data_IF_360481306906
#
_entry.id   IF_360481306906
#
_cell.length_a   1.000
_cell.length_b   1.000
_cell.length_c   1.000
_cell.angle_alpha   90.00
_cell.angle_beta   90.00
_cell.angle_gamma   90.00
#
_symmetry.space_group_name_H-M   'P 1'
#
loop_
_entity.id
_entity.type
_entity.pdbx_description
1 polymer ?
#
# COMPACT_ATOMS: atom_id res chain seq x y z
N UNK A 1 -15.84 24.58 -6.94
CA UNK A 1 -14.35 23.69 -7.17
C UNK A 1 -14.68 22.55 -5.78
N UNK A 2 -15.01 21.25 -6.33
CA UNK A 2 -15.30 20.42 -5.61
C UNK A 2 -15.04 18.94 -6.46
N UNK A 3 -13.57 18.85 -7.22
CA UNK A 3 -13.51 17.79 -7.67
C UNK A 3 -13.50 16.71 -7.04
N UNK A 4 -14.43 15.68 -6.60
CA UNK A 4 -14.34 14.18 -6.15
C UNK A 4 -15.45 13.07 -6.62
N UNK A 5 -14.88 13.08 -7.77
CA UNK A 5 -15.12 11.25 -7.36
C UNK A 5 -13.74 10.37 -7.98
N UNK A 6 -13.56 8.88 -7.93
CA UNK A 6 -14.72 8.27 -7.50
C UNK A 6 -13.76 6.68 -6.76
N UNK A 7 -14.91 6.59 -5.56
CA UNK A 7 -15.24 5.17 -4.94
C UNK A 7 -14.19 4.39 -4.71
N UNK A 8 -15.44 3.03 -3.72
CA UNK A 8 -14.15 2.70 -3.11
C UNK A 8 -13.85 1.05 -3.34
N UNK A 9 -13.57 0.78 -4.42
CA UNK A 9 -12.56 0.03 -5.47
C UNK A 9 -11.46 -0.27 -4.65
N UNK A 10 -10.71 -1.69 -4.47
CA UNK A 10 -9.38 -1.45 -3.63
C UNK A 10 -8.10 -1.09 -4.73
N UNK A 11 -7.93 0.07 -4.40
CA UNK A 11 -7.27 0.73 -4.85
C UNK A 11 -5.65 0.85 -3.94
N UNK A 12 -4.40 0.77 -4.83
CA UNK A 12 -3.03 0.92 -3.95
C UNK A 12 -3.11 1.39 -2.70
N UNK A 13 -3.49 2.92 -2.97
CA UNK A 13 -3.67 3.73 -2.22
C UNK A 13 -4.43 3.56 -1.16
N UNK A 14 -5.55 2.72 -1.03
CA UNK A 14 -6.01 2.25 0.41
C UNK A 14 -5.72 1.40 1.18
N UNK A 15 -4.78 -0.08 0.54
CA UNK A 15 -3.89 -0.71 0.89
C UNK A 15 -2.29 -0.39 1.32
N UNK A 16 -1.99 0.35 1.06
CA UNK A 16 -1.07 1.51 1.29
C UNK A 16 -1.10 2.10 2.67
N UNK A 17 -2.15 2.86 2.67
CA UNK A 17 -2.09 3.61 3.95
C UNK A 17 -2.97 2.25 5.03
N UNK A 18 -3.36 1.48 4.62
CA UNK A 18 -3.58 0.42 6.01
C UNK A 18 -2.38 -0.70 6.00
N UNK A 19 -1.59 -0.70 5.22
CA UNK A 19 -0.19 -1.60 5.40
C UNK A 19 0.85 -0.17 5.88
N UNK A 20 0.47 0.85 6.55
CA UNK A 20 1.81 2.50 7.40
C UNK A 20 0.57 2.06 8.72
N UNK A 21 -0.87 1.93 8.91
CA UNK A 21 -1.69 1.49 9.93
C UNK A 21 -1.20 0.89 10.89
N UNK A 22 -1.08 -0.69 10.05
CA UNK A 22 -0.68 -1.94 10.95
C UNK A 22 0.66 -2.20 10.68
N UNK A 23 1.84 -1.66 9.77
CA UNK A 23 3.16 -2.23 10.16
C UNK A 23 3.83 -0.97 9.90
N UNK A 24 3.38 0.12 9.85
CA UNK A 24 4.36 1.22 10.09
C UNK A 24 5.11 1.60 11.02
N UNK A 25 5.06 1.17 12.21
CA UNK A 25 5.93 0.84 13.29
C UNK A 25 6.96 -0.45 13.61
N UNK A 26 6.52 -0.99 12.21
CA UNK A 26 7.21 -2.76 12.21
C UNK A 26 7.92 -2.45 11.13
N UNK A 27 7.50 -2.56 9.59
CA UNK A 27 8.12 -2.82 8.68
C UNK A 27 8.45 -1.45 7.98
N UNK A 28 7.77 -0.71 8.19
CA UNK A 28 7.99 0.70 7.24
C UNK A 28 8.64 2.14 8.57
N UNK A 29 9.25 2.00 9.09
CA UNK A 29 9.48 2.61 10.15
C UNK A 29 10.50 3.80 9.38
N UNK A 30 11.75 3.12 8.39
CA UNK A 30 11.87 3.70 7.58
C UNK A 30 11.11 4.65 6.34
N UNK A 31 10.05 4.54 6.11
CA UNK A 31 9.20 4.60 5.09
C UNK A 31 8.32 6.02 5.57
N UNK A 32 8.35 6.64 4.61
CA UNK A 32 7.00 8.16 4.52
C UNK A 32 5.72 7.68 4.33
N UNK A 33 4.95 7.73 4.86
CA UNK A 33 3.34 7.93 4.16
C UNK A 33 3.24 8.70 3.08
N UNK A 34 3.09 8.70 2.05
CA UNK A 34 2.79 9.65 1.36
C UNK A 34 1.30 9.62 0.59
N UNK A 35 0.41 10.69 0.65
CA UNK A 35 -0.67 11.53 0.59
C UNK A 35 -0.77 11.12 -0.73
N UNK A 36 -0.24 11.19 -1.88
CA UNK A 36 -0.71 10.44 -2.80
C UNK A 36 0.60 9.13 -3.54
N UNK A 37 0.29 8.28 -2.97
CA UNK A 37 0.92 7.35 -3.71
C UNK A 37 1.42 6.93 -4.90
N UNK A 38 2.09 6.81 -5.60
CA UNK A 38 2.61 5.80 -6.73
C UNK A 38 2.42 4.50 -6.44
N UNK A 39 2.19 3.84 -7.92
CA UNK A 39 2.59 2.68 -7.96
C UNK A 39 3.42 1.85 -7.64
N UNK A 40 4.59 2.39 -8.12
CA UNK A 40 5.99 2.17 -7.74
C UNK A 40 6.24 2.36 -6.13
N UNK A 41 5.91 3.55 -5.80
CA UNK A 41 5.89 3.59 -3.90
C UNK A 41 4.78 2.33 -3.02
N UNK A 42 3.96 2.10 -3.85
CA UNK A 42 2.79 0.67 -3.00
C UNK A 42 3.48 -0.49 -3.27
N UNK A 43 4.60 -0.81 -4.45
CA UNK A 43 5.37 -1.68 -4.83
C UNK A 43 6.36 -1.88 -3.53
N UNK A 44 7.35 -0.52 -3.13
CA UNK A 44 7.98 -0.80 -2.14
C UNK A 44 7.63 -0.97 -1.00
N UNK A 45 6.41 -0.45 -0.72
CA UNK A 45 5.82 -1.26 0.66
C UNK A 45 5.43 -2.59 0.97
N UNK A 46 4.71 -3.12 -0.59
CA UNK A 46 4.43 -4.97 -0.76
C UNK A 46 5.95 -5.19 -0.67
N UNK A 47 7.21 -4.55 -0.76
CA UNK A 47 8.29 -5.69 -0.81
C UNK A 47 8.70 -5.85 0.58
N UNK A 48 8.48 -4.45 1.00
CA UNK A 48 9.11 -4.23 2.78
C UNK A 48 8.07 -4.90 3.93
N UNK A 49 6.77 -5.29 3.21
CA UNK A 49 6.33 -5.96 4.00
C UNK A 49 6.42 -7.70 4.03
N UNK A 50 6.85 -7.84 2.70
CA UNK A 50 7.15 -9.48 2.58
C UNK A 50 8.34 -9.66 3.19
N UNK A 51 9.68 -8.58 3.24
CA UNK A 51 10.51 -9.02 4.47
C UNK A 51 10.60 -9.23 5.31
N UNK A 52 9.80 -7.89 6.14
CA UNK A 52 10.09 -7.12 7.60
C UNK A 52 8.33 -7.84 8.23
N UNK A 53 7.36 -8.41 7.42
CA UNK A 53 6.25 -8.89 7.98
C UNK A 53 5.78 -10.19 8.31
N UNK A 54 4.61 -10.38 8.92
CA UNK A 54 4.27 -12.08 9.13
C UNK A 54 3.33 -12.13 7.79
N UNK A 55 2.89 -13.64 7.87
CA UNK A 55 1.90 -14.06 7.52
C UNK A 55 0.74 -13.18 6.47
N UNK A 56 0.24 -12.10 7.42
CA UNK A 56 -0.93 -11.41 7.26
C UNK A 56 0.24 -10.44 6.10
N UNK A 57 0.67 -9.72 6.72
CA UNK A 57 1.49 -8.51 5.56
C UNK A 57 2.02 -9.47 4.11
N UNK A 58 2.34 -10.46 4.20
CA UNK A 58 2.71 -11.30 2.93
C UNK A 58 1.24 -11.03 1.87
N UNK A 59 0.17 -11.68 2.86
CA UNK A 59 -1.25 -11.26 2.06
C UNK A 59 -1.28 -9.88 1.65
N UNK A 60 -1.32 -9.11 2.46
CA UNK A 60 -1.29 -7.25 1.80
C UNK A 60 -0.67 -7.17 1.33
N UNK A 61 0.78 -7.56 0.76
CA UNK A 61 1.51 -7.44 -0.38
C UNK A 61 1.31 -8.05 -1.76
N UNK A 62 0.54 -9.29 -1.49
CA UNK A 62 0.37 -9.56 -3.16
C UNK A 62 -0.95 -9.30 -3.23
N UNK A 63 -1.79 -8.32 -2.28
CA UNK A 63 -3.14 -7.70 -2.79
C UNK A 63 -2.43 -5.50 -3.27
N UNK A 64 -1.14 -5.69 -2.48
CA UNK A 64 -1.07 -4.43 -3.56
C UNK A 64 -0.37 -4.54 -4.93
N UNK A 65 0.36 -5.63 -4.60
CA UNK A 65 0.90 -6.16 -5.89
C UNK A 65 0.34 -6.16 -7.32
N UNK A 66 -0.98 -6.69 -6.98
CA UNK A 66 -2.13 -6.82 -7.87
C UNK A 66 -2.94 -6.03 -7.75
N UNK A 67 -3.07 -4.86 -7.41
CA UNK A 67 -3.63 -3.38 -7.47
C UNK A 67 -2.82 -2.65 -8.01
N UNK A 68 -1.50 -2.82 -8.35
CA UNK A 68 -0.20 -2.07 -9.04
C UNK A 68 -0.78 -2.61 -10.27
N UNK A 69 -0.50 -3.73 -10.49
CA UNK A 69 -0.53 -4.05 -11.63
C UNK A 69 -2.10 -4.17 -12.61
N UNK A 70 -3.22 -4.05 -11.94
CA UNK A 70 -4.75 -3.57 -12.42
C UNK A 70 -4.17 -2.33 -12.71
N UNK A 71 -3.49 -1.31 -12.33
CA UNK A 71 -3.67 -0.12 -12.69
C UNK A 71 -2.53 0.59 -13.89
N UNK A 72 -1.75 0.04 -14.34
CA UNK A 72 -0.95 -0.27 -15.34
C UNK A 72 -1.90 -0.54 -16.83
#
# INVERSE_FOLDING_TARGET
MNDTPPEPEENFANLYRRAFAQYGAKALWNKRLLEKPTPEDALVIARALRIEGDRQARSLAEQIEKACRAAL
#
